data_IF_432800152149
#
_entry.id   IF_432800152149
#
_cell.length_a   1.000
_cell.length_b   1.000
_cell.length_c   1.000
_cell.angle_alpha   90.00
_cell.angle_beta   90.00
_cell.angle_gamma   90.00
#
_symmetry.space_group_name_H-M   'P 1'
#
loop_
_entity.id
_entity.type
_entity.pdbx_description
1 polymer ?
#
# COMPACT_ATOMS: atom_id res chain seq x y z
N UNK A 1 6.77 -0.27 -20.10
CA UNK A 1 7.10 0.00 -18.35
C UNK A 1 5.88 0.42 -17.73
N UNK A 2 5.46 -0.42 -16.89
CA UNK A 2 4.18 -0.74 -16.03
C UNK A 2 5.07 -0.24 -14.57
N UNK A 3 4.20 0.71 -13.76
CA UNK A 3 4.54 1.12 -12.48
C UNK A 3 3.26 0.00 -11.73
N UNK A 4 4.09 -0.63 -10.71
CA UNK A 4 2.91 -1.66 -9.84
C UNK A 4 2.88 -1.30 -8.45
N UNK A 5 2.05 -1.46 -7.88
CA UNK A 5 1.75 -1.66 -6.33
C UNK A 5 2.33 -2.74 -6.08
N UNK A 6 3.56 -3.73 -4.92
CA UNK A 6 3.98 -4.30 -4.37
C UNK A 6 4.04 -4.25 -2.76
N UNK A 7 2.40 -3.88 -2.60
CA UNK A 7 1.90 -3.77 -1.11
C UNK A 7 1.44 -4.70 -0.27
N UNK A 8 1.15 -5.68 -1.22
CA UNK A 8 0.53 -7.33 -0.25
C UNK A 8 2.25 -8.06 -0.36
N UNK A 9 2.93 -7.67 -0.94
CA UNK A 9 4.92 -8.28 -0.64
C UNK A 9 5.06 -7.79 0.02
N UNK A 10 4.91 -6.66 0.79
CA UNK A 10 5.39 -5.73 1.57
C UNK A 10 4.89 -6.16 2.88
N UNK A 11 3.66 -5.92 3.20
CA UNK A 11 3.13 -6.56 4.39
C UNK A 11 3.13 -8.14 4.78
N UNK A 12 3.58 -9.03 4.06
CA UNK A 12 3.88 -10.14 3.85
C UNK A 12 5.12 -10.27 4.82
N UNK A 13 6.17 -9.65 3.89
CA UNK A 13 7.81 -9.59 4.43
C UNK A 13 7.49 -9.25 5.74
N UNK A 14 6.93 -7.73 6.31
CA UNK A 14 7.09 -7.53 7.54
C UNK A 14 5.96 -8.08 8.57
N UNK A 15 5.29 -9.25 8.51
CA UNK A 15 4.84 -10.25 9.04
C UNK A 15 3.33 -8.87 9.58
N UNK A 16 2.74 -8.18 8.48
CA UNK A 16 1.29 -7.42 8.60
C UNK A 16 0.41 -8.34 7.54
N UNK A 17 -0.79 -7.50 7.73
CA UNK A 17 -1.79 -7.84 7.09
C UNK A 17 -2.71 -7.07 6.22
N UNK A 18 -3.80 -6.99 5.01
CA UNK A 18 -4.56 -6.08 5.06
C UNK A 18 -5.55 -5.26 5.84
N UNK A 19 -6.16 -6.65 6.47
CA UNK A 19 -6.86 -6.03 7.60
C UNK A 19 -6.14 -4.95 8.43
N UNK A 20 -4.74 -5.48 8.96
CA UNK A 20 -4.42 -4.56 10.19
C UNK A 20 -3.96 -3.14 8.98
N UNK A 21 -3.83 -2.61 7.92
CA UNK A 21 -3.55 -1.63 6.89
C UNK A 21 -5.11 -0.99 7.00
N UNK A 22 -5.85 -1.75 6.85
CA UNK A 22 -7.33 -1.31 7.16
C UNK A 22 -7.42 -0.09 7.81
N UNK A 23 -7.45 -0.73 9.00
CA UNK A 23 -7.62 -0.28 10.44
C UNK A 23 -7.16 0.73 10.88
N UNK A 24 -5.81 0.24 10.37
CA UNK A 24 -5.00 2.32 10.26
C UNK A 24 -5.00 3.00 9.85
N UNK A 25 -5.30 2.84 8.07
CA UNK A 25 -5.15 3.63 6.66
C UNK A 25 -6.20 4.63 6.94
N UNK A 26 -7.62 4.64 8.13
CA UNK A 26 -8.80 5.26 7.85
C UNK A 26 -9.46 4.94 6.03
N UNK A 27 -8.85 3.98 4.69
CA UNK A 27 -9.16 3.90 3.58
C UNK A 27 -10.34 3.00 3.99
N UNK A 28 -11.37 2.94 2.88
CA UNK A 28 -12.46 1.61 2.73
C UNK A 28 -11.96 0.72 2.08
N UNK A 29 -11.95 -0.73 3.04
CA UNK A 29 -11.81 -1.81 2.62
C UNK A 29 -11.80 -2.39 1.33
N UNK A 30 -12.61 -2.11 0.72
CA UNK A 30 -12.68 -2.18 -0.96
C UNK A 30 -11.25 -1.47 -1.61
N UNK A 31 -11.12 -0.11 -0.92
CA UNK A 31 -9.92 0.54 -1.54
C UNK A 31 -8.64 -0.17 -1.17
N UNK A 32 -8.60 -0.44 0.22
CA UNK A 32 -7.09 -1.30 0.79
C UNK A 32 -7.36 -2.55 -0.19
N UNK A 33 -8.14 -3.30 0.05
CA UNK A 33 -7.59 -4.86 -1.13
C UNK A 33 -7.62 -4.26 -2.33
N UNK A 34 -8.38 -3.35 -3.17
CA UNK A 34 -8.03 -3.11 -4.53
C UNK A 34 -6.25 -2.51 -4.55
N UNK A 35 -5.91 -1.78 -3.95
CA UNK A 35 -4.52 -1.70 -3.76
C UNK A 35 -3.52 -2.83 -3.65
N UNK A 36 -4.20 -3.32 -2.38
CA UNK A 36 -2.96 -4.45 -2.18
C UNK A 36 -3.22 -5.36 -3.11
N UNK A 37 -4.26 -5.70 -4.31
CA UNK A 37 -4.43 -7.08 -4.99
C UNK A 37 -3.51 -5.81 -6.39
N UNK A 38 -2.83 -4.70 -6.60
CA UNK A 38 -2.12 -4.22 -7.29
C UNK A 38 -3.24 -3.98 -8.70
N UNK A 39 -4.62 -3.83 -8.46
CA UNK A 39 -5.67 -3.41 -9.34
C UNK A 39 -5.67 -1.94 -9.55
N UNK A 40 -5.46 -0.99 -8.78
CA UNK A 40 -5.38 0.24 -9.12
C UNK A 40 -4.28 1.34 -9.70
N UNK A 41 -5.11 1.87 -11.30
CA UNK A 41 -4.52 2.61 -11.89
C UNK A 41 -5.15 3.81 -11.06
N UNK A 42 -3.76 4.97 -11.02
CA UNK A 42 -4.15 6.49 -10.61
C UNK A 42 -4.79 6.22 -9.68
N UNK A 43 -3.88 6.52 -8.37
CA UNK A 43 -3.86 6.69 -7.16
C UNK A 43 -4.45 8.53 -6.79
N UNK A 44 -5.36 8.77 -6.00
CA UNK A 44 -5.26 9.79 -5.72
C UNK A 44 -4.61 10.99 -4.19
N UNK A 45 -3.80 11.98 -4.82
CA UNK A 45 -2.76 11.96 -3.93
C UNK A 45 -3.30 11.58 -2.50
N UNK A 46 -4.62 12.39 -1.62
CA UNK A 46 -5.19 12.18 -0.83
C UNK A 46 -5.23 10.52 -0.12
N UNK A 47 -5.61 9.18 -0.79
CA UNK A 47 -5.60 8.23 -0.89
C UNK A 47 -4.29 7.92 -0.95
N UNK A 48 -3.10 8.21 -1.58
CA UNK A 48 -1.31 7.71 -1.20
C UNK A 48 -1.42 8.21 0.05
N UNK A 49 -1.69 9.37 0.40
CA UNK A 49 -1.46 9.99 2.07
C UNK A 49 -1.96 9.27 3.23
N UNK A 50 -3.21 9.11 2.95
CA UNK A 50 -3.67 7.66 3.98
C UNK A 50 -3.40 6.26 4.08
N UNK A 51 -3.01 5.89 2.69
CA UNK A 51 -2.35 4.54 2.50
C UNK A 51 -0.17 4.86 3.41
N UNK A 52 -0.05 5.69 2.69
CA UNK A 52 1.54 5.67 3.41
C UNK A 52 1.03 5.83 5.19
N UNK A 53 0.58 6.69 5.69
CA UNK A 53 0.16 6.67 7.36
C UNK A 53 -0.11 5.66 7.69
N UNK A 54 -1.07 5.00 7.22
CA UNK A 54 -1.60 3.59 7.71
C UNK A 54 -0.17 2.55 7.79
N UNK A 55 0.63 2.49 6.41
CA UNK A 55 1.51 1.69 6.33
C UNK A 55 2.75 1.83 7.49
N UNK A 56 3.16 3.35 7.75
CA UNK A 56 3.82 3.98 9.05
C UNK A 56 3.39 3.51 10.12
N UNK A 57 1.78 4.22 10.64
CA UNK A 57 1.64 3.57 11.46
C UNK A 57 1.21 2.07 11.79
N UNK A 58 1.32 1.03 10.79
CA UNK A 58 1.48 -0.70 11.08
C UNK A 58 2.67 -0.98 11.32
N UNK A 59 3.77 -0.39 10.54
CA UNK A 59 5.10 -1.01 10.90
C UNK A 59 6.28 0.01 12.02
N UNK A 60 5.65 1.20 12.53
CA UNK A 60 6.74 1.81 13.74
C UNK A 60 7.67 2.45 12.95
N UNK A 61 7.89 2.67 12.11
CA UNK A 61 9.11 3.59 10.76
C UNK A 61 8.12 3.98 9.97
N UNK A 62 9.05 5.22 9.21
CA UNK A 62 8.56 5.81 7.91
C UNK A 62 8.92 4.56 6.77
N UNK A 63 7.86 4.91 5.99
CA UNK A 63 7.90 3.78 4.93
C UNK A 63 8.11 4.94 3.65
N UNK A 64 9.11 4.96 2.76
CA UNK A 64 9.07 5.39 1.61
C UNK A 64 8.12 4.23 0.32
N UNK A 65 7.68 5.84 -0.77
CA UNK A 65 6.97 4.92 -1.77
C UNK A 65 7.94 3.72 -2.60
N UNK A 66 8.98 3.88 -2.79
CA UNK A 66 10.09 2.61 -3.24
C UNK A 66 9.60 1.51 -2.82
N UNK A 67 9.36 1.52 -1.64
CA UNK A 67 9.06 0.45 -0.73
C UNK A 67 7.92 -0.39 -1.03
N UNK A 68 6.75 0.30 -1.32
CA UNK A 68 5.66 -0.28 -1.88
C UNK A 68 5.39 -0.15 -3.17
N UNK A 69 6.21 0.59 -4.22
CA UNK A 69 5.95 0.25 -5.84
C UNK A 69 7.31 -0.10 -6.38
N UNK A 70 7.06 -0.86 -7.53
CA UNK A 70 8.00 -1.06 -8.56
C UNK A 70 7.63 -0.98 -9.99
N UNK A 71 9.29 -0.43 -11.05
CA UNK A 71 8.68 -0.75 -11.56
C UNK A 71 8.83 -1.66 -12.51
N UNK A 72 7.96 -2.66 -13.09
CA UNK A 72 8.14 -3.64 -14.16
C UNK A 72 8.51 -3.46 -15.71
N UNK A 73 9.63 -3.57 -15.72
CA UNK A 73 10.34 -3.94 -17.69
C UNK A 73 9.60 -5.64 -17.45
N UNK A 74 8.42 -4.98 -18.92
CA UNK A 74 8.25 -6.36 -19.74
C UNK A 74 9.18 -6.41 -21.05
#
# INVERSE_FOLDING_TARGET
MEVRWKIKEFLEQNGKTPYALWKASGLSRTTVYAITGGQMDGVQFETMGKLMHGLETIMGKQIELTDVLEVVRS
#
